data_IF_718057370163
#
_entry.id   IF_718057370163
#
_cell.length_a   1.000
_cell.length_b   1.000
_cell.length_c   1.000
_cell.angle_alpha   90.00
_cell.angle_beta   90.00
_cell.angle_gamma   90.00
#
_symmetry.space_group_name_H-M   'P 1'
#
loop_
_entity.id
_entity.type
_entity.pdbx_description
1 polymer ?
#
# COMPACT_ATOMS: atom_id res chain seq x y z
N UNK A 1 -24.40 81.32 71.77
CA UNK A 1 -23.94 82.11 70.38
C UNK A 1 -22.85 81.07 69.76
N UNK A 2 -23.40 80.59 68.26
CA UNK A 2 -23.36 79.63 67.57
C UNK A 2 -21.91 78.63 67.22
N UNK A 3 -21.76 77.67 67.47
CA UNK A 3 -20.46 76.56 67.32
C UNK A 3 -20.79 75.89 66.56
N UNK A 4 -20.05 76.58 65.17
CA UNK A 4 -20.67 75.60 63.83
C UNK A 4 -19.47 74.82 63.83
N UNK A 5 -19.58 73.36 64.17
CA UNK A 5 -19.05 72.10 63.17
C UNK A 5 -18.49 71.95 61.79
N UNK A 6 -17.35 71.70 61.53
CA UNK A 6 -17.27 71.39 59.83
C UNK A 6 -17.64 70.42 59.76
N UNK A 7 -18.97 70.42 58.20
CA UNK A 7 -19.12 68.85 57.66
C UNK A 7 -17.92 68.53 57.08
N UNK A 8 -17.48 67.19 57.04
CA UNK A 8 -16.97 66.45 56.13
C UNK A 8 -17.62 65.87 55.46
N UNK A 9 -17.16 65.98 53.95
CA UNK A 9 -18.23 65.24 52.94
C UNK A 9 -17.17 64.34 52.27
N UNK A 10 -17.95 62.86 52.54
CA UNK A 10 -17.35 62.05 52.23
C UNK A 10 -17.73 61.63 50.12
N UNK A 11 -16.88 61.67 49.54
CA UNK A 11 -16.73 61.70 47.53
C UNK A 11 -17.22 59.79 47.72
N UNK A 12 -17.70 59.29 47.60
CA UNK A 12 -17.89 57.97 46.61
C UNK A 12 -16.97 57.97 45.54
N UNK A 13 -15.73 57.99 45.09
CA UNK A 13 -15.32 57.38 43.79
C UNK A 13 -16.10 56.44 43.40
N UNK A 14 -16.81 56.37 42.53
CA UNK A 14 -16.79 54.94 41.85
C UNK A 14 -15.95 54.45 41.02
N UNK A 15 -15.29 53.58 41.17
CA UNK A 15 -14.39 53.36 39.74
C UNK A 15 -15.10 52.12 38.83
N UNK A 16 -15.71 52.49 37.86
CA UNK A 16 -15.94 52.21 36.58
C UNK A 16 -14.76 51.36 36.10
N UNK A 17 -14.25 50.18 36.58
CA UNK A 17 -13.87 49.11 35.67
C UNK A 17 -14.22 49.16 34.36
N UNK A 18 -13.91 49.58 33.43
CA UNK A 18 -14.26 49.73 31.75
C UNK A 18 -13.44 48.31 31.36
N UNK A 19 -13.79 47.29 31.24
CA UNK A 19 -12.99 45.88 30.66
C UNK A 19 -13.44 45.90 29.17
N UNK A 20 -12.18 46.88 28.71
CA UNK A 20 -12.32 46.66 27.04
C UNK A 20 -11.57 45.74 26.74
N UNK A 21 -12.74 44.70 26.44
CA UNK A 21 -12.10 43.44 25.11
C UNK A 21 -11.73 43.86 23.92
N UNK A 22 -10.53 43.89 23.85
CA UNK A 22 -9.43 44.05 23.01
C UNK A 22 -10.13 42.43 22.33
N UNK A 23 -10.57 42.61 21.18
CA UNK A 23 -11.10 41.63 20.02
C UNK A 23 -9.75 41.25 20.04
N UNK A 24 -9.10 40.34 19.82
CA UNK A 24 -8.11 40.36 18.74
C UNK A 24 -8.33 39.47 18.27
N UNK A 25 -7.89 39.59 16.31
CA UNK A 25 -8.58 39.08 15.74
C UNK A 25 -7.95 37.44 15.50
N UNK A 26 -8.66 36.56 15.71
CA UNK A 26 -8.19 34.83 15.52
C UNK A 26 -7.33 35.00 14.17
N UNK A 27 -6.01 34.97 14.77
CA UNK A 27 -4.88 34.86 13.48
C UNK A 27 -5.27 33.58 13.60
N UNK A 28 -5.90 33.22 12.01
CA UNK A 28 -5.66 31.87 11.38
C UNK A 28 -4.92 30.96 11.74
N UNK A 29 -5.72 29.42 13.08
CA UNK A 29 -4.87 28.79 13.71
C UNK A 29 -3.60 28.57 12.54
N UNK A 30 -2.38 28.54 12.66
CA UNK A 30 -1.40 27.72 11.78
C UNK A 30 -1.96 26.60 11.23
N UNK A 31 -2.98 26.51 10.12
CA UNK A 31 -2.84 25.14 9.77
C UNK A 31 -2.27 24.23 10.01
N UNK A 32 -2.90 23.39 10.83
CA UNK A 32 -2.37 21.99 11.35
C UNK A 32 -1.50 20.95 10.02
N UNK A 33 0.03 21.44 10.32
CA UNK A 33 0.33 20.74 8.80
C UNK A 33 -0.01 19.44 9.01
N UNK A 34 -0.58 18.52 8.17
CA UNK A 34 -1.32 17.38 8.21
C UNK A 34 0.33 16.50 7.83
N UNK A 35 0.84 15.57 8.81
CA UNK A 35 2.30 15.10 8.86
C UNK A 35 1.61 14.39 7.56
N UNK A 36 2.32 14.15 5.99
CA UNK A 36 1.74 13.52 4.78
C UNK A 36 2.54 11.96 4.82
N UNK A 37 2.18 10.87 5.27
CA UNK A 37 3.29 9.38 4.72
C UNK A 37 4.14 9.95 2.76
N UNK A 38 5.27 9.24 2.94
CA UNK A 38 5.95 9.87 1.15
C UNK A 38 5.08 8.66 0.68
N UNK A 39 4.87 8.42 -0.91
CA UNK A 39 4.24 7.11 -1.54
C UNK A 39 5.43 6.11 -1.33
N UNK A 40 6.75 6.43 -1.60
CA UNK A 40 7.62 5.23 -1.65
C UNK A 40 7.96 4.89 -0.21
N UNK A 41 7.80 5.60 0.98
CA UNK A 41 7.90 4.98 2.32
C UNK A 41 8.61 5.86 2.65
N UNK A 42 9.76 6.59 2.29
CA UNK A 42 11.17 7.62 2.85
C UNK A 42 11.05 8.12 3.44
N UNK A 43 11.38 8.01 4.43
CA UNK A 43 11.59 9.12 5.74
C UNK A 43 11.11 9.11 6.76
N UNK A 44 10.30 7.81 6.87
CA UNK A 44 9.50 7.02 8.04
C UNK A 44 9.95 7.04 8.86
N UNK A 45 11.55 6.43 9.25
CA UNK A 45 12.28 6.54 10.44
C UNK A 45 13.61 7.51 9.97
N UNK A 46 13.61 8.79 10.92
CA UNK A 46 13.72 9.47 11.32
C UNK A 46 15.67 9.56 10.96
N UNK A 47 16.03 8.17 11.71
CA UNK A 47 17.55 8.31 11.81
C UNK A 47 17.87 7.38 10.72
N UNK A 48 17.33 6.37 9.52
CA UNK A 48 17.52 5.98 9.00
C UNK A 48 16.28 5.64 7.69
N UNK A 49 16.23 6.82 7.08
CA UNK A 49 15.18 7.37 6.25
C UNK A 49 14.83 6.41 4.71
N UNK A 50 16.15 5.79 4.69
CA UNK A 50 15.90 4.55 3.58
C UNK A 50 15.00 3.33 4.01
N UNK A 51 14.51 3.19 5.66
CA UNK A 51 14.16 2.02 5.86
C UNK A 51 12.60 1.62 5.36
N UNK A 52 12.32 0.36 4.88
CA UNK A 52 11.44 0.41 4.47
C UNK A 52 11.16 1.27 3.32
N UNK A 53 11.73 1.77 2.65
CA UNK A 53 11.16 2.59 0.91
C UNK A 53 11.25 1.26 0.21
N UNK A 54 10.56 2.29 -0.80
CA UNK A 54 10.95 1.34 -1.99
C UNK A 54 11.49 1.55 -2.88
N UNK A 55 12.04 0.11 -3.76
CA UNK A 55 13.19 -0.24 -4.29
C UNK A 55 14.50 -0.29 -3.35
N UNK A 56 13.87 -0.65 -2.27
CA UNK A 56 15.39 -1.04 -1.35
C UNK A 56 15.84 -2.79 -1.64
N UNK A 57 16.39 -3.13 -0.84
CA UNK A 57 16.90 -4.79 -0.53
C UNK A 57 16.13 -5.23 0.40
N UNK A 58 15.55 -6.72 0.23
CA UNK A 58 14.87 -7.11 1.22
C UNK A 58 15.88 -7.36 2.36
N UNK A 59 15.44 -7.39 3.52
CA UNK A 59 15.99 -7.88 4.97
C UNK A 59 16.10 -9.39 5.01
N UNK A 60 17.27 -10.03 5.52
CA UNK A 60 17.81 -11.44 5.18
C UNK A 60 17.02 -11.69 7.03
N UNK A 61 16.30 -12.63 7.10
CA UNK A 61 16.09 -13.41 8.44
C UNK A 61 17.56 -14.28 9.37
N UNK A 62 18.23 -14.81 7.99
CA UNK A 62 19.27 -15.60 7.93
C UNK A 62 20.29 -15.61 6.77
N UNK A 63 21.41 -15.86 6.76
CA UNK A 63 22.55 -15.99 5.77
C UNK A 63 21.61 -16.64 4.68
N UNK A 64 22.06 -15.90 3.35
CA UNK A 64 21.82 -16.60 2.20
C UNK A 64 22.60 -17.51 1.90
N UNK A 65 21.92 -18.55 1.41
CA UNK A 65 22.27 -20.19 0.74
C UNK A 65 22.47 -20.12 -0.84
N UNK A 66 23.57 -20.19 -1.34
CA UNK A 66 23.64 -19.85 -2.49
C UNK A 66 24.62 -21.08 -2.64
N UNK A 67 25.29 -22.13 -3.65
CA UNK A 67 26.01 -23.33 -4.05
C UNK A 67 27.77 -22.76 -3.92
N UNK A 68 27.14 -21.52 -4.49
CA UNK A 68 28.69 -20.72 -4.67
C UNK A 68 29.09 -20.07 -3.42
N UNK A 69 28.05 -19.78 -2.77
CA UNK A 69 28.06 -18.23 -1.55
C UNK A 69 27.74 -17.04 -2.33
N UNK A 70 26.97 -16.98 -3.73
CA UNK A 70 26.89 -15.89 -4.25
C UNK A 70 25.93 -15.50 -4.84
N UNK A 71 25.95 -16.40 -6.17
CA UNK A 71 24.53 -16.15 -6.48
C UNK A 71 24.25 -17.54 -7.18
N UNK A 72 24.93 -18.89 -7.24
CA UNK A 72 24.57 -19.51 -7.92
C UNK A 72 23.54 -20.74 -6.97
N UNK A 73 22.11 -20.95 -7.70
CA UNK A 73 21.33 -21.37 -6.99
C UNK A 73 21.70 -22.95 -6.97
N UNK A 74 20.66 -22.83 -5.97
CA UNK A 74 21.25 -24.30 -4.84
C UNK A 74 20.56 -25.73 -5.92
N UNK A 75 21.20 -26.76 -5.96
CA UNK A 75 20.45 -27.77 -6.56
C UNK A 75 19.49 -28.23 -5.46
N UNK A 76 18.89 -29.59 -6.07
CA UNK A 76 17.81 -30.49 -5.28
C UNK A 76 16.88 -30.96 -6.20
N UNK A 77 16.00 -31.52 -5.63
CA UNK A 77 15.16 -32.75 -6.45
C UNK A 77 14.21 -30.84 -7.49
N UNK A 78 13.98 -31.79 -8.89
CA UNK A 78 13.15 -31.19 -9.39
C UNK A 78 11.50 -30.54 -9.28
N UNK A 79 11.45 -29.01 -9.22
CA UNK A 79 10.54 -27.89 -8.39
C UNK A 79 9.30 -28.77 -8.99
N UNK A 80 9.28 -29.35 -9.94
CA UNK A 80 7.74 -29.69 -10.50
C UNK A 80 7.53 -31.26 -10.09
N UNK A 81 8.41 -32.05 -10.14
CA UNK A 81 8.36 -33.39 -9.44
C UNK A 81 8.00 -33.21 -7.61
N UNK A 82 8.39 -32.47 -6.55
CA UNK A 82 7.90 -32.24 -5.46
C UNK A 82 6.70 -31.45 -6.00
N UNK A 83 6.51 -31.13 -6.46
CA UNK A 83 5.12 -30.27 -6.67
C UNK A 83 3.83 -31.22 -7.04
N UNK A 84 4.17 -32.10 -7.75
CA UNK A 84 3.40 -33.09 -7.92
C UNK A 84 3.52 -34.39 -6.38
N UNK A 85 4.21 -34.29 -6.20
CA UNK A 85 4.47 -35.25 -4.78
C UNK A 85 4.12 -34.71 -3.23
N UNK A 86 4.09 -33.53 -3.19
CA UNK A 86 3.75 -32.72 -1.83
C UNK A 86 2.63 -31.93 -1.88
N UNK A 87 1.93 -31.84 -3.29
CA UNK A 87 0.92 -30.65 -3.43
C UNK A 87 -0.10 -31.20 -4.23
N UNK A 88 -0.15 -32.46 -4.70
CA UNK A 88 -0.86 -33.14 -5.85
C UNK A 88 -2.71 -33.40 -4.73
N UNK A 89 -3.31 -32.36 -4.44
CA UNK A 89 -4.27 -32.55 -3.47
C UNK A 89 -5.91 -32.62 -4.23
N UNK A 90 -5.57 -33.00 -5.27
CA UNK A 90 -6.82 -32.81 -6.41
C UNK A 90 -8.02 -33.11 -5.92
N UNK A 91 -9.30 -32.68 -6.36
CA UNK A 91 -10.77 -33.22 -5.40
C UNK A 91 -10.43 -33.36 -4.21
N UNK A 92 -9.75 -32.57 -3.29
CA UNK A 92 -9.98 -32.83 -1.63
C UNK A 92 -10.92 -31.22 -1.53
N UNK A 93 -11.90 -31.45 -0.27
CA UNK A 93 -11.93 -30.38 0.39
C UNK A 93 -11.69 -30.09 1.57
N UNK A 94 -10.87 -29.33 1.87
CA UNK A 94 -9.79 -29.29 3.17
C UNK A 94 -10.74 -27.53 3.36
N UNK A 95 -11.24 -27.76 4.52
CA UNK A 95 -11.65 -26.64 5.10
C UNK A 95 -10.85 -25.85 6.42
N UNK A 96 -11.04 -24.78 6.20
CA UNK A 96 -10.05 -24.16 7.31
C UNK A 96 -10.45 -24.75 8.89
N UNK A 97 -8.65 -24.95 9.52
CA UNK A 97 -9.09 -25.45 11.05
C UNK A 97 -9.18 -24.26 11.52
N UNK A 98 -9.37 -22.99 11.11
CA UNK A 98 -9.60 -21.84 12.01
C UNK A 98 -10.90 -21.19 11.79
N UNK A 99 -11.77 -21.93 11.00
CA UNK A 99 -13.25 -21.70 10.59
C UNK A 99 -13.14 -20.46 10.16
N UNK A 100 -11.74 -20.03 9.13
CA UNK A 100 -12.09 -18.54 8.38
C UNK A 100 -12.96 -19.20 7.00
N UNK A 101 -13.68 -17.75 6.59
CA UNK A 101 -13.67 -17.41 4.97
C UNK A 101 -13.10 -17.27 3.76
N UNK A 102 -13.33 -17.41 3.24
CA UNK A 102 -12.51 -17.65 1.57
C UNK A 102 -11.84 -16.26 1.03
N UNK A 103 -12.32 -14.64 2.25
CA UNK A 103 -12.13 -13.32 2.48
C UNK A 103 -10.46 -13.71 2.76
N UNK A 104 -10.03 -14.74 4.08
CA UNK A 104 -8.69 -14.62 4.38
C UNK A 104 -7.89 -15.01 3.46
N UNK A 105 -7.80 -15.72 2.67
CA UNK A 105 -6.80 -15.79 1.69
C UNK A 105 -6.49 -14.26 0.77
N UNK A 106 -7.66 -14.03 0.24
CA UNK A 106 -7.85 -13.16 -0.64
C UNK A 106 -7.11 -11.19 0.25
N UNK A 107 -7.72 -11.31 1.41
CA UNK A 107 -6.98 -10.26 2.75
C UNK A 107 -5.45 -10.81 2.20
N UNK A 108 -5.08 -11.42 2.73
CA UNK A 108 -3.32 -12.14 2.47
C UNK A 108 -3.09 -11.53 1.50
N UNK A 109 -3.62 -11.97 0.45
CA UNK A 109 -2.61 -11.74 -0.58
C UNK A 109 -3.31 -9.74 -1.05
N UNK A 110 -4.13 -9.42 -0.91
CA UNK A 110 -3.77 -7.92 -0.81
C UNK A 110 -3.43 -7.21 -0.47
N UNK A 111 -2.70 -7.88 1.17
CA UNK A 111 -2.13 -7.64 1.93
C UNK A 111 0.08 -7.52 1.54
N UNK A 112 -0.10 -8.62 0.78
CA UNK A 112 1.28 -8.79 0.49
C UNK A 112 1.34 -8.05 -0.61
N UNK A 113 0.79 -7.58 -1.41
CA UNK A 113 0.49 -6.77 -2.54
C UNK A 113 0.65 -5.20 -1.89
N UNK A 114 0.31 -4.60 -0.74
CA UNK A 114 0.84 -3.61 -0.08
C UNK A 114 2.03 -3.39 0.65
N UNK A 115 3.20 -4.52 0.72
CA UNK A 115 4.14 -4.47 1.41
C UNK A 115 5.38 -5.15 0.95
N UNK A 116 5.21 -6.08 -0.65
CA UNK A 116 6.13 -7.02 -1.13
C UNK A 116 5.62 -6.65 -2.23
N UNK A 117 6.99 -6.70 -2.91
CA UNK A 117 6.90 -6.87 -4.61
C UNK A 117 8.29 -6.50 -5.11
N UNK A 118 8.90 -8.24 -5.27
CA UNK A 118 10.48 -8.37 -5.83
C UNK A 118 9.99 -7.63 -7.32
N UNK A 119 11.28 -7.11 -8.11
CA UNK A 119 11.64 -6.64 -9.09
C UNK A 119 11.80 -7.57 -9.77
N UNK A 120 10.33 -7.86 -10.64
CA UNK A 120 9.94 -8.89 -11.63
C UNK A 120 10.75 -8.86 -13.15
N UNK A 121 11.62 -7.87 -13.07
CA UNK A 121 12.19 -8.20 -14.42
C UNK A 121 13.00 -9.33 -14.46
N UNK A 122 12.26 -10.02 -16.01
CA UNK A 122 13.60 -11.21 -16.39
C UNK A 122 14.89 -10.65 -16.48
N UNK A 123 15.61 -11.34 -15.52
CA UNK A 123 17.12 -11.11 -15.74
C UNK A 123 17.74 -12.56 -15.87
N UNK A 124 17.56 -13.65 -15.62
CA UNK A 124 18.27 -14.94 -15.80
C UNK A 124 17.29 -16.34 -15.75
N UNK A 125 17.30 -16.61 -17.42
CA UNK A 125 16.14 -17.59 -17.32
C UNK A 125 16.88 -18.78 -16.74
N UNK A 126 16.05 -19.47 -16.05
CA UNK A 126 16.21 -20.75 -14.98
C UNK A 126 14.74 -21.55 -15.03
N UNK A 127 14.46 -22.19 -16.56
CA UNK A 127 13.28 -22.97 -16.57
C UNK A 127 13.11 -24.22 -15.87
N UNK A 128 12.21 -24.53 -15.15
CA UNK A 128 11.79 -25.69 -14.55
C UNK A 128 11.42 -26.99 -15.81
N UNK A 129 12.22 -28.01 -14.81
CA UNK A 129 12.24 -29.18 -15.77
C UNK A 129 10.74 -29.52 -15.74
N UNK A 130 10.80 -29.98 -16.28
CA UNK A 130 9.29 -30.95 -16.85
C UNK A 130 9.33 -32.23 -17.80
N UNK A 131 8.30 -33.11 -16.85
CA UNK A 131 8.51 -34.74 -17.23
C UNK A 131 7.20 -34.84 -17.58
N UNK A 132 6.88 -35.32 -18.71
CA UNK A 132 5.96 -35.48 -19.69
C UNK A 132 5.27 -36.75 -19.17
N UNK A 133 6.24 -37.91 -18.65
CA UNK A 133 6.16 -39.34 -18.30
C UNK A 133 6.18 -39.27 -16.74
N UNK A 134 6.03 -38.17 -15.81
CA UNK A 134 5.76 -38.52 -14.52
C UNK A 134 4.37 -39.04 -14.17
N UNK A 135 3.71 -40.19 -13.39
CA UNK A 135 2.45 -40.48 -13.77
C UNK A 135 1.61 -39.80 -12.48
N UNK A 136 1.82 -39.07 -12.18
CA UNK A 136 1.14 -37.62 -11.43
C UNK A 136 0.73 -36.45 -12.19
N UNK A 137 1.94 -36.21 -13.68
CA UNK A 137 1.31 -35.24 -14.47
C UNK A 137 0.18 -34.81 -15.03
N UNK A 138 -0.29 -34.50 -15.28
CA UNK A 138 -1.55 -34.36 -15.83
C UNK A 138 -1.69 -33.19 -16.76
N UNK A 139 -0.75 -32.84 -16.39
CA UNK A 139 -0.85 -30.89 -17.23
C UNK A 139 -0.23 -31.71 -18.42
N UNK A 140 -0.43 -31.07 -20.21
CA UNK A 140 0.15 -31.03 -20.81
C UNK A 140 0.77 -29.76 -21.36
N UNK A 141 2.46 -29.81 -21.54
CA UNK A 141 3.99 -28.81 -21.90
C UNK A 141 3.72 -29.19 -23.18
N UNK A 142 3.73 -28.56 -23.95
CA UNK A 142 4.40 -28.71 -25.78
C UNK A 142 5.73 -28.06 -25.45
N UNK A 143 6.03 -27.12 -24.33
CA UNK A 143 7.26 -26.51 -24.80
C UNK A 143 8.78 -27.30 -24.00
N UNK A 144 7.91 -28.41 -23.09
CA UNK A 144 8.96 -29.37 -22.51
C UNK A 144 9.72 -29.14 -21.00
N UNK A 145 9.57 -27.39 -20.81
CA UNK A 145 10.06 -26.95 -19.35
C UNK A 145 8.90 -25.96 -19.30
N UNK A 146 8.67 -25.79 -18.58
CA UNK A 146 8.08 -23.98 -17.53
C UNK A 146 9.25 -23.27 -17.57
N UNK A 147 8.81 -21.77 -18.16
CA UNK A 147 9.15 -21.10 -17.88
C UNK A 147 9.08 -20.11 -16.68
N UNK A 148 10.63 -19.99 -16.60
CA UNK A 148 11.19 -19.42 -15.05
C UNK A 148 11.99 -18.21 -15.73
N UNK A 149 12.34 -17.55 -14.94
CA UNK A 149 13.28 -16.37 -15.19
C UNK A 149 13.78 -15.95 -13.50
N UNK A 150 15.02 -16.05 -13.35
CA UNK A 150 15.25 -15.09 -11.74
C UNK A 150 15.14 -13.96 -11.85
N UNK A 151 14.67 -12.87 -10.93
CA UNK A 151 14.50 -11.92 -10.58
C UNK A 151 16.19 -11.40 -10.79
N UNK A 152 16.28 -10.03 -10.79
CA UNK A 152 18.23 -9.37 -11.42
C UNK A 152 18.44 -9.55 -9.78
N UNK A 153 19.55 -9.32 -9.59
CA UNK A 153 20.23 -9.22 -8.38
C UNK A 153 20.03 -7.20 -8.30
N UNK A 154 19.93 -7.16 -6.54
CA UNK A 154 19.99 -5.65 -6.46
C UNK A 154 21.74 -5.54 -7.04
N UNK A 155 21.59 -3.68 -7.28
CA UNK A 155 23.15 -3.10 -7.62
C UNK A 155 24.25 -3.46 -6.51
N UNK A 156 24.98 -3.91 -6.95
CA UNK A 156 26.65 -4.16 -6.10
C UNK A 156 26.60 -5.59 -5.14
N UNK A 157 25.34 -6.88 -5.67
CA UNK A 157 25.39 -8.02 -5.35
C UNK A 157 25.71 -8.76 -6.46
N UNK A 158 25.61 -10.37 -6.12
CA UNK A 158 25.91 -11.19 -6.86
C UNK A 158 26.85 -11.93 -7.45
N UNK A 159 28.26 -10.46 -7.39
CA UNK A 159 29.56 -10.99 -8.07
C UNK A 159 30.59 -11.45 -7.29
N UNK A 160 30.97 -10.23 -6.18
CA UNK A 160 31.61 -10.46 -4.99
C UNK A 160 31.12 -10.78 -3.77
N UNK A 161 29.76 -10.39 -3.56
CA UNK A 161 28.93 -10.63 -2.19
C UNK A 161 27.81 -10.92 -2.53
N UNK A 162 27.10 -12.14 -1.39
CA UNK A 162 25.92 -12.66 -1.77
C UNK A 162 24.60 -11.74 -2.69
N UNK A 163 23.61 -12.57 -3.70
CA UNK A 163 23.16 -11.45 -4.36
C UNK A 163 21.63 -11.61 -3.11
N UNK A 164 21.51 -10.51 -3.85
CA UNK A 164 20.25 -9.59 -3.16
C UNK A 164 19.35 -9.28 -3.96
N UNK A 165 17.80 -9.26 -3.60
CA UNK A 165 16.85 -8.77 -4.55
C UNK A 165 16.29 -7.30 -3.67
N UNK A 166 15.68 -6.78 -4.43
CA UNK A 166 14.66 -5.51 -4.29
C UNK A 166 12.86 -5.65 -4.01
N UNK A 167 13.23 -5.29 -3.29
CA UNK A 167 11.35 -4.86 -3.31
C UNK A 167 10.93 -3.45 -3.93
N UNK A 168 10.41 -3.08 -4.95
CA UNK A 168 10.03 -2.49 -5.40
C UNK A 168 8.75 -1.78 -5.09
N UNK A 169 7.90 -1.92 -3.94
CA UNK A 169 7.38 -1.22 -3.20
C UNK A 169 7.50 -1.07 -1.91
N UNK A 170 6.92 -0.05 -1.32
CA UNK A 170 7.20 0.29 0.53
C UNK A 170 7.10 -1.46 1.11
N UNK A 171 7.92 -0.97 2.33
CA UNK A 171 7.69 -2.52 3.17
C UNK A 171 6.40 -1.80 4.55
N UNK A 172 5.89 -0.55 4.20
CA UNK A 172 4.62 -0.30 5.40
C UNK A 172 3.62 -0.69 4.82
N UNK A 173 2.38 -1.12 5.94
CA UNK A 173 1.14 -1.89 5.48
C UNK A 173 0.44 0.23 5.32
N UNK A 174 0.79 0.72 4.57
CA UNK A 174 0.18 1.96 3.90
C UNK A 174 -1.04 2.38 3.05
N UNK A 175 -0.96 1.06 2.41
CA UNK A 175 -2.32 1.71 0.92
C UNK A 175 -2.03 1.70 -0.11
N UNK A 176 0.10 1.34 -0.41
CA UNK A 176 0.87 1.76 -1.72
C UNK A 176 0.06 0.74 -2.57
N UNK A 177 -0.92 -0.20 -2.32
CA UNK A 177 -1.66 -1.56 -3.25
C UNK A 177 -3.03 -0.48 -3.72
N UNK A 178 -3.24 0.75 -3.09
CA UNK A 178 -4.70 1.73 -3.72
C UNK A 178 -3.92 2.84 -4.38
N UNK A 179 -2.65 3.29 -3.58
CA UNK A 179 -2.37 4.73 -4.28
C UNK A 179 -0.99 4.83 -4.73
N UNK A 180 -0.63 3.41 -5.02
CA UNK A 180 0.86 3.28 -5.53
C UNK A 180 2.18 3.81 -4.74
N UNK A 181 3.19 3.39 -5.38
CA UNK A 181 4.89 4.23 -4.61
C UNK A 181 5.32 5.84 -5.46
N UNK A 182 4.62 6.35 -6.54
CA UNK A 182 5.18 6.77 -6.97
C UNK A 182 4.21 7.66 -7.34
N UNK A 183 4.50 9.53 -7.75
CA UNK A 183 3.71 10.34 -8.45
C UNK A 183 2.80 10.28 -10.18
N UNK A 184 3.84 9.98 -10.87
CA UNK A 184 3.04 9.40 -12.25
C UNK A 184 2.00 8.48 -11.79
N UNK A 185 1.77 7.45 -11.26
CA UNK A 185 0.82 6.12 -10.87
C UNK A 185 -0.74 7.20 -10.33
N UNK A 186 0.49 7.66 -9.40
CA UNK A 186 -1.29 8.43 -8.40
C UNK A 186 -1.47 9.69 -9.00
N UNK A 187 -1.05 10.17 -9.78
CA UNK A 187 -1.14 11.47 -11.00
C UNK A 187 -2.72 10.54 -12.09
N UNK A 188 -2.20 9.67 -11.96
CA UNK A 188 -3.40 9.00 -13.67
C UNK A 188 -4.42 8.21 -12.63
N UNK A 189 -4.13 7.81 -11.34
CA UNK A 189 -5.55 7.51 -10.81
C UNK A 189 -6.09 8.42 -9.86
N UNK A 190 -5.90 9.60 -9.68
CA UNK A 190 -6.61 10.82 -9.26
C UNK A 190 -7.61 10.87 -10.00
N UNK A 191 -8.95 11.88 -10.00
CA UNK A 191 -9.56 12.06 -11.02
C UNK A 191 -8.86 13.65 -11.02
N UNK A 192 -8.60 13.99 -12.44
CA UNK A 192 -8.23 15.66 -12.80
C UNK A 192 -7.27 14.94 -14.09
N UNK A 193 -6.46 16.01 -14.41
CA UNK A 193 -6.00 16.31 -15.96
C UNK A 193 -4.89 15.11 -16.20
N UNK A 194 -4.45 14.68 -15.35
CA UNK A 194 -3.28 13.46 -15.55
C UNK A 194 -2.23 14.43 -16.41
N UNK A 195 -1.96 15.58 -16.11
CA UNK A 195 -0.62 16.44 -16.62
C UNK A 195 0.61 16.62 -16.16
N UNK A 196 0.31 15.78 -14.70
CA UNK A 196 1.55 15.75 -14.18
C UNK A 196 1.64 16.40 -13.19
N UNK A 197 1.12 17.33 -12.58
CA UNK A 197 0.62 18.17 -11.52
C UNK A 197 0.07 17.99 -10.73
N UNK A 198 0.19 16.83 -9.48
CA UNK A 198 -0.33 16.45 -8.30
C UNK A 198 -1.29 17.41 -7.91
N UNK A 199 -1.08 18.73 -7.91
CA UNK A 199 -1.87 19.65 -7.35
C UNK A 199 -3.03 20.10 -7.83
N UNK A 200 -3.12 19.96 -9.06
CA UNK A 200 -4.78 20.67 -9.74
C UNK A 200 -5.50 19.37 -9.58
N UNK A 201 -5.30 18.34 -9.25
CA UNK A 201 -6.18 17.49 -8.92
C UNK A 201 -7.35 16.97 -8.11
N UNK A 202 -7.94 16.60 -8.16
CA UNK A 202 -9.33 16.58 -7.12
C UNK A 202 -8.95 15.43 -6.15
N UNK A 203 -9.64 15.26 -4.89
CA UNK A 203 -9.83 14.82 -4.11
C UNK A 203 -9.73 13.08 -4.05
N UNK A 204 -11.06 13.22 -4.89
CA UNK A 204 -11.02 11.41 -5.46
C UNK A 204 -10.29 10.65 -6.11
N UNK A 205 -10.38 9.24 -5.94
CA UNK A 205 -9.94 8.75 -7.17
C UNK A 205 -10.49 8.49 -8.33
N UNK A 206 -9.98 7.48 -9.32
CA UNK A 206 -10.68 7.90 -10.44
C UNK A 206 -11.78 6.51 -10.88
N UNK A 207 -12.71 6.34 -10.71
CA UNK A 207 -13.77 5.44 -10.42
C UNK A 207 -14.83 5.65 -11.80
N UNK A 208 -15.08 4.78 -12.50
CA UNK A 208 -16.19 4.22 -13.29
C UNK A 208 -17.95 4.55 -12.71
N UNK A 209 -18.64 4.89 -13.61
CA UNK A 209 -20.21 5.43 -13.30
C UNK A 209 -20.67 4.68 -12.33
N UNK A 210 -20.15 2.95 -12.29
CA UNK A 210 -20.05 1.80 -11.66
C UNK A 210 -19.56 2.20 -10.57
N UNK A 211 -18.88 2.43 -10.02
CA UNK A 211 -17.23 2.71 -9.24
C UNK A 211 -16.91 1.84 -9.27
N UNK A 212 -16.21 0.96 -10.51
CA UNK A 212 -15.00 -0.02 -11.08
C UNK A 212 -13.94 0.88 -10.88
N UNK A 213 -13.22 0.15 -10.60
CA UNK A 213 -11.67 0.54 -11.20
C UNK A 213 -11.39 1.10 -12.46
N UNK A 214 -10.48 2.06 -12.78
CA UNK A 214 -9.96 2.69 -14.11
C UNK A 214 -9.65 1.43 -15.19
N UNK A 215 -10.22 0.88 -16.30
CA UNK A 215 -9.45 0.10 -17.10
C UNK A 215 -7.91 1.29 -17.51
N UNK A 216 -7.06 0.31 -18.29
CA UNK A 216 -6.29 1.31 -19.45
C UNK A 216 -6.49 2.52 -20.03
N UNK A 217 -7.70 1.67 -20.72
CA UNK A 217 -8.23 2.78 -22.00
C UNK A 217 -8.90 3.97 -20.78
N UNK A 218 -9.24 4.29 -19.88
CA UNK A 218 -10.03 5.36 -19.43
C UNK A 218 -10.02 6.51 -19.89
N UNK A 219 -8.76 6.99 -19.99
CA UNK A 219 -8.38 8.26 -20.48
C UNK A 219 -8.21 8.28 -22.12
N UNK A 220 -8.35 7.37 -22.59
CA UNK A 220 -8.74 7.45 -24.06
C UNK A 220 -7.36 7.28 -24.75
N UNK A 221 -6.33 6.68 -23.84
CA UNK A 221 -5.10 6.62 -24.42
C UNK A 221 -4.14 5.53 -23.53
N UNK A 222 -4.92 3.92 -23.89
CA UNK A 222 -3.84 3.28 -22.80
C UNK A 222 -2.54 3.07 -22.88
N UNK A 223 -1.84 3.72 -24.23
CA UNK A 223 0.08 4.13 -23.52
C UNK A 223 0.14 5.09 -22.38
N UNK A 224 -0.78 5.60 -22.25
CA UNK A 224 -1.00 6.93 -20.94
C UNK A 224 -1.04 5.83 -19.88
N UNK A 225 -1.52 4.80 -19.28
CA UNK A 225 -1.84 3.91 -18.41
C UNK A 225 -0.53 3.52 -17.86
N UNK A 226 -0.20 3.43 -16.25
CA UNK A 226 0.72 2.64 -15.57
C UNK A 226 0.40 1.41 -16.03
N UNK A 227 1.83 0.50 -16.10
CA UNK A 227 1.74 -0.41 -16.51
C UNK A 227 1.45 -1.71 -15.52
N UNK A 228 1.02 -2.66 -16.02
CA UNK A 228 -0.28 -3.84 -15.17
C UNK A 228 0.09 -4.96 -15.63
N UNK A 229 0.16 -5.90 -14.24
CA UNK A 229 1.04 -7.35 -15.04
C UNK A 229 -0.91 -8.05 -15.33
N UNK A 230 -0.47 -8.61 -16.89
CA UNK A 230 -1.06 -9.30 -17.93
C UNK A 230 -1.01 -10.62 -17.57
N UNK A 231 -2.41 -11.04 -17.11
CA UNK A 231 -2.53 -12.64 -17.09
C UNK A 231 -3.94 -13.29 -17.91
N UNK A 232 -3.62 -14.28 -18.34
CA UNK A 232 -4.47 -15.03 -18.99
C UNK A 232 -5.26 -14.17 -20.05
N UNK A 233 -6.59 -13.79 -20.54
CA UNK A 233 -7.09 -13.19 -21.29
C UNK A 233 -6.48 -11.93 -21.55
N UNK A 234 -6.46 -11.22 -20.76
CA UNK A 234 -5.60 -9.51 -20.82
C UNK A 234 -4.33 -9.86 -21.16
N UNK A 235 -3.49 -10.19 -21.36
CA UNK A 235 -2.22 -10.71 -22.36
C UNK A 235 -2.64 -10.23 -23.99
N UNK A 236 -4.60 -10.47 -24.43
CA UNK A 236 -4.66 -10.41 -25.47
C UNK A 236 -4.77 -9.17 -25.67
N UNK A 237 -5.64 -8.58 -24.44
CA UNK A 237 -6.54 -7.68 -24.57
C UNK A 237 -5.87 -6.71 -23.42
N UNK A 238 -4.58 -5.99 -23.35
CA UNK A 238 -4.26 -5.52 -22.38
C UNK A 238 -4.85 -4.18 -22.12
N UNK A 239 -5.43 -3.45 -22.73
CA UNK A 239 -6.16 -2.26 -22.81
C UNK A 239 -7.46 -2.51 -21.81
N UNK A 240 -7.92 -3.73 -21.28
CA UNK A 240 -9.16 -4.21 -20.72
C UNK A 240 -8.90 -4.33 -19.25
N UNK A 241 -6.93 -3.94 -18.67
CA UNK A 241 -6.77 -4.88 -17.56
C UNK A 241 -7.37 -3.25 -16.43
N UNK A 242 -7.97 -3.52 -15.48
CA UNK A 242 -8.02 -2.55 -14.54
C UNK A 242 -6.70 -2.07 -13.88
N UNK A 243 -6.69 -0.99 -13.48
CA UNK A 243 -5.58 -0.34 -13.07
C UNK A 243 -5.91 0.27 -11.83
N UNK A 244 -5.32 0.00 -10.81
CA UNK A 244 -4.65 0.19 -9.45
C UNK A 244 -3.42 0.99 -8.77
N UNK A 245 -3.17 0.48 -7.30
CA UNK A 245 -1.75 1.48 -6.69
C UNK A 245 -0.78 0.20 -6.95
N UNK A 246 -1.26 -0.74 -6.77
CA UNK A 246 -0.36 -2.34 -7.54
C UNK A 246 -0.40 -2.93 -8.54
N UNK A 247 0.42 -2.86 -9.57
CA UNK A 247 0.35 -3.37 -10.54
C UNK A 247 -0.37 -5.09 -10.21
N UNK A 248 -0.41 -6.05 -10.24
CA UNK A 248 -1.18 -7.55 -9.78
C UNK A 248 -2.30 -6.86 -9.74
N UNK A 249 -2.90 -6.16 -9.42
CA UNK A 249 -4.46 -6.21 -9.64
C UNK A 249 -5.55 -6.54 -10.30
N UNK A 250 -4.79 -7.15 -10.85
CA UNK A 250 -5.50 -8.07 -12.26
C UNK A 250 -5.79 -9.46 -12.01
N UNK A 251 -4.57 -10.33 -11.60
CA UNK A 251 -4.13 -11.61 -11.31
C UNK A 251 -5.33 -12.64 -10.88
N UNK A 252 -6.43 -12.34 -10.12
CA UNK A 252 -7.99 -12.72 -9.92
C UNK A 252 -8.67 -12.12 -9.32
N UNK A 253 -9.97 -12.13 -9.56
CA UNK A 253 -11.35 -11.36 -9.49
C UNK A 253 -11.47 -10.98 -8.15
N UNK A 254 -11.11 -11.78 -6.80
CA UNK A 254 -11.28 -11.67 -5.76
C UNK A 254 -10.41 -10.33 -5.13
N UNK A 255 -9.13 -10.47 -5.61
CA UNK A 255 -7.82 -9.08 -5.81
C UNK A 255 -8.47 -8.21 -6.13
N UNK A 256 -8.65 -8.33 -7.11
CA UNK A 256 -9.39 -6.66 -7.83
C UNK A 256 -10.57 -6.28 -7.26
N UNK A 257 -11.61 -7.60 -6.89
CA UNK A 257 -12.69 -6.37 -5.95
C UNK A 257 -12.21 -6.23 -4.51
N UNK A 258 -10.90 -6.56 -4.18
CA UNK A 258 -10.14 -5.84 -3.18
C UNK A 258 -9.77 -4.70 -2.95
N UNK A 259 -9.05 -4.28 -4.53
CA UNK A 259 -8.78 -2.73 -4.75
C UNK A 259 -9.98 -2.05 -5.25
N UNK A 260 -10.91 -2.56 -5.48
CA UNK A 260 -12.15 -1.77 -5.83
C UNK A 260 -12.78 -1.46 -4.79
N UNK A 261 -12.61 -2.09 -3.42
CA UNK A 261 -13.56 -1.17 -2.83
C UNK A 261 -12.64 -0.59 -1.32
N UNK A 262 -11.75 -0.67 -1.58
CA UNK A 262 -10.72 0.63 -0.74
C UNK A 262 -10.97 1.33 -2.11
N UNK A 263 -10.83 1.31 -2.85
CA UNK A 263 -10.66 2.74 -3.96
C UNK A 263 -12.41 3.14 -3.58
N UNK A 264 -13.16 3.11 -3.66
CA UNK A 264 -14.44 2.85 -3.42
C UNK A 264 -14.31 3.84 -1.77
N UNK A 265 -13.88 3.19 -1.15
CA UNK A 265 -13.61 3.34 0.67
C UNK A 265 -13.10 5.11 0.84
N UNK A 266 -11.99 4.87 -0.08
CA UNK A 266 -11.22 6.27 -0.14
C UNK A 266 -12.20 7.62 -0.42
N UNK A 267 -13.21 7.26 -1.37
CA UNK A 267 -13.53 8.02 -1.66
C UNK A 267 -15.09 8.34 -0.92
N UNK A 268 -15.44 7.10 -0.38
CA UNK A 268 -16.52 7.60 0.75
C UNK A 268 -16.16 8.45 1.72
N UNK A 269 -14.70 8.18 2.29
CA UNK A 269 -14.36 9.07 3.12
C UNK A 269 -13.94 10.56 2.96
N UNK A 270 -13.56 10.62 1.53
CA UNK A 270 -13.60 12.27 0.87
C UNK A 270 -15.51 13.19 0.70
N UNK A 271 -16.31 12.29 0.21
CA UNK A 271 -17.38 12.32 0.51
C UNK A 271 -17.77 13.14 2.12
N UNK A 272 -17.61 12.54 2.92
CA UNK A 272 -17.55 12.94 4.54
C UNK A 272 -16.67 14.19 4.39
N UNK A 273 -15.93 14.30 4.46
CA UNK A 273 -15.17 15.46 4.94
C UNK A 273 -15.96 16.93 4.33
N UNK A 274 -15.14 18.01 4.88
CA UNK A 274 -15.84 19.51 4.72
C UNK A 274 -15.17 19.89 3.70
N UNK A 275 -15.98 20.79 2.94
CA UNK A 275 -15.44 21.33 1.43
C UNK A 275 -14.81 22.44 1.91
N UNK A 276 -14.22 23.18 3.22
CA UNK A 276 -13.19 24.21 2.91
C UNK A 276 -11.89 23.38 3.11
N UNK A 277 -11.62 22.34 3.39
CA UNK A 277 -10.84 21.60 3.03
C UNK A 277 -9.89 21.73 1.69
N UNK A 278 -8.59 22.09 1.31
CA UNK A 278 -8.34 21.79 -0.13
C UNK A 278 -8.75 20.03 -0.95
N UNK A 279 -8.26 20.13 -1.97
CA UNK A 279 -8.49 18.92 -2.95
C UNK A 279 -7.11 18.14 -2.13
N UNK A 280 -6.53 18.19 -1.92
CA UNK A 280 -4.73 17.47 -1.36
C UNK A 280 -5.26 16.98 0.20
N UNK A 281 -6.16 18.20 0.56
CA UNK A 281 -5.98 18.13 2.65
C UNK A 281 -7.39 16.69 2.06
N UNK A 282 -8.19 16.93 1.77
CA UNK A 282 -8.88 15.81 1.86
C UNK A 282 -8.74 14.23 1.23
N UNK A 283 -7.91 14.53 0.54
CA UNK A 283 -6.90 13.12 -0.21
C UNK A 283 -6.14 12.58 0.91
N UNK A 284 -5.50 13.17 1.31
CA UNK A 284 -4.38 12.68 2.32
C UNK A 284 -5.08 12.19 3.56
N UNK A 285 -5.94 13.30 4.29
CA UNK A 285 -6.71 12.39 4.97
C UNK A 285 -7.75 10.88 4.86
N UNK A 286 -8.37 10.93 3.91
CA UNK A 286 -8.87 9.77 3.44
C UNK A 286 -7.58 8.54 3.03
N UNK A 287 -6.72 8.95 2.49
CA UNK A 287 -5.79 8.26 2.45
C UNK A 287 -5.18 7.71 3.64
N UNK A 288 -4.82 8.56 4.34
CA UNK A 288 -4.32 8.26 6.25
C UNK A 288 -5.31 7.53 6.92
N UNK A 289 -6.47 7.68 6.69
CA UNK A 289 -7.80 6.70 7.25
C UNK A 289 -7.94 5.71 6.47
N UNK A 290 -8.10 5.52 5.21
CA UNK A 290 -7.87 4.07 4.70
C UNK A 290 -6.32 2.94 5.47
N UNK A 291 -5.08 3.48 5.28
CA UNK A 291 -3.87 2.77 5.52
C UNK A 291 -4.19 2.48 7.22
N UNK A 292 -4.66 3.50 7.94
CA UNK A 292 -5.23 3.19 9.74
C UNK A 292 -5.85 1.84 9.43
N UNK A 293 -6.92 1.24 8.39
CA UNK A 293 -8.24 0.96 8.53
C UNK A 293 -7.16 -0.28 7.44
N UNK A 294 -6.48 -0.26 6.79
CA UNK A 294 -5.78 -1.60 6.67
C UNK A 294 -4.70 -2.61 7.65
N UNK A 295 -4.24 -1.39 8.35
CA UNK A 295 -3.42 -1.80 9.88
C UNK A 295 -4.61 -2.57 10.41
N UNK A 296 -5.53 -1.97 11.01
CA UNK A 296 -6.57 -2.15 11.86
C UNK A 296 -7.31 -3.43 11.47
N UNK A 297 -7.55 -3.74 10.75
CA UNK A 297 -8.03 -5.33 10.10
C UNK A 297 -7.14 -6.18 10.04
N UNK A 298 -5.83 -5.48 9.84
CA UNK A 298 -4.61 -6.66 9.49
C UNK A 298 -4.49 -7.20 10.68
N UNK A 299 -4.13 -6.19 12.25
CA UNK A 299 -3.58 -6.52 13.34
C UNK A 299 -4.55 -7.17 14.46
N UNK A 300 -5.79 -6.38 14.01
CA UNK A 300 -6.83 -6.88 15.30
C UNK A 300 -8.06 -7.91 14.77
N UNK A 301 -7.63 -8.36 13.16
CA UNK A 301 -8.88 -9.20 13.10
C UNK A 301 -8.05 -9.87 12.24
N UNK A 302 -7.07 -9.92 10.96
CA UNK A 302 -7.14 -11.09 10.35
C UNK A 302 -6.45 -11.98 11.16
N UNK A 303 -4.96 -11.34 11.58
CA UNK A 303 -3.46 -12.22 11.90
C UNK A 303 -4.21 -13.42 13.04
N UNK A 304 -5.20 -12.86 14.08
CA UNK A 304 -6.12 -13.33 15.06
C UNK A 304 -6.84 -14.94 14.51
N UNK A 305 -7.61 -14.49 13.62
CA UNK A 305 -8.32 -15.34 12.67
C UNK A 305 -7.97 -16.44 12.29
N UNK A 306 -6.87 -15.93 11.34
CA UNK A 306 -5.26 -17.10 11.28
C UNK A 306 -4.60 -17.92 12.30
N UNK A 307 -4.85 -17.33 13.60
CA UNK A 307 -3.82 -18.05 14.62
C UNK A 307 -2.38 -17.34 14.74
N UNK A 308 -2.17 -16.32 14.00
CA UNK A 308 -1.44 -15.63 15.05
C UNK A 308 -1.67 -14.33 15.84
N UNK A 309 -1.52 -14.73 16.76
CA UNK A 309 -0.93 -13.23 18.10
C UNK A 309 0.37 -12.83 18.09
N UNK A 310 0.38 -11.66 18.30
CA UNK A 310 0.94 -11.01 18.38
C UNK A 310 1.02 -10.13 19.73
N UNK A 311 1.84 -9.85 20.74
CA UNK A 311 2.48 -8.86 21.66
C UNK A 311 1.20 -7.66 21.38
N UNK A 312 0.65 -7.24 22.15
CA UNK A 312 0.35 -5.70 22.86
C UNK A 312 1.22 -4.75 22.25
N UNK A 313 0.73 -3.72 21.26
CA UNK A 313 1.50 -2.68 20.81
C UNK A 313 2.04 -1.76 22.03
N UNK A 314 3.01 -1.31 22.72
CA UNK A 314 4.00 -0.78 23.37
C UNK A 314 4.13 0.58 22.67
N UNK A 315 4.37 0.92 21.74
CA UNK A 315 4.81 2.51 21.15
C UNK A 315 5.57 2.04 20.03
N UNK A 316 6.21 3.24 19.24
CA UNK A 316 6.75 3.14 17.96
C UNK A 316 8.62 3.22 18.68
N UNK A 317 9.20 1.69 18.18
CA UNK A 317 10.34 1.90 18.33
C UNK A 317 11.34 2.22 17.20
N UNK A 318 12.07 3.36 17.31
CA UNK A 318 12.85 4.40 16.14
C UNK A 318 14.50 3.44 16.02
N UNK A 319 14.53 2.73 16.50
CA UNK A 319 15.93 2.04 16.69
C UNK A 319 16.30 0.67 15.84
#
# INVERSE_FOLDING_TARGET
MAMRQPVVTIAHALVLCTIILVAHPLEPSAAMSIAVRTLDGSGNNARHPDWGSASTQYLRVGHPRYADGVAAMVGGPPARYVSDRVFNDVGQNLFSENGVTQWAWAWGQFMDHDFGLRDETPAESAAIPFDALDPLEEFTNDFGAIGFHRTPAAPGTGVRSPRQQINTISSFIDGSGVYGVGDARLEWLRTGSANGDLADNSALLMLTGDGYLPRADARGDPSTAPPMDLMGALVATPDKAVVAGDVRANENIALTALHTLFAREHDRIVALLPTWLTNEERFQIARRVVGAELQYITYTQFLPSVGVRLEPYHGYDAR
#
